data_IF_286269773383
#
_entry.id   IF_286269773383
#
_cell.length_a   1.000
_cell.length_b   1.000
_cell.length_c   1.000
_cell.angle_alpha   90.00
_cell.angle_beta   90.00
_cell.angle_gamma   90.00
#
_symmetry.space_group_name_H-M   'P 1'
#
loop_
_entity.id
_entity.type
_entity.pdbx_description
1 polymer ?
#
# COMPACT_ATOMS: atom_id res chain seq x y z
N UNK A 1 14.57 -24.47 -5.98
CA UNK A 1 14.40 -24.29 -4.76
C UNK A 1 12.86 -23.78 -4.63
N UNK A 2 12.48 -23.78 -4.24
CA UNK A 2 11.00 -22.92 -3.69
C UNK A 2 10.56 -21.81 -2.42
N UNK A 3 10.30 -20.67 -2.58
CA UNK A 3 10.03 -20.25 -1.39
C UNK A 3 8.68 -19.62 -1.18
N UNK A 4 7.59 -19.83 -0.31
CA UNK A 4 6.48 -20.20 -0.40
C UNK A 4 5.97 -19.49 0.76
N UNK A 5 5.14 -18.96 0.41
CA UNK A 5 4.40 -17.90 1.43
C UNK A 5 3.22 -19.04 2.36
N UNK A 6 2.63 -19.47 3.30
CA UNK A 6 2.54 -20.32 3.97
C UNK A 6 1.23 -19.84 4.50
N UNK A 7 0.92 -18.62 4.28
CA UNK A 7 -0.32 -17.59 4.80
C UNK A 7 -1.51 -17.86 3.56
N UNK A 8 -0.89 -18.51 2.56
CA UNK A 8 -1.83 -18.53 1.14
C UNK A 8 -2.06 -20.33 1.36
N UNK A 9 -3.45 -20.89 1.09
CA UNK A 9 -3.92 -21.76 1.18
C UNK A 9 -3.70 -22.76 -0.14
N UNK A 10 -3.36 -22.01 -1.20
CA UNK A 10 -3.10 -22.52 -2.31
C UNK A 10 -1.53 -22.79 -2.66
N UNK A 11 -0.77 -22.12 -1.95
CA UNK A 11 0.08 -22.14 -2.04
C UNK A 11 0.66 -23.26 -0.87
N UNK A 12 0.15 -24.10 0.13
CA UNK A 12 0.83 -24.95 1.13
C UNK A 12 0.44 -26.23 0.26
N UNK A 13 -0.51 -26.20 -0.32
CA UNK A 13 -1.14 -28.02 -1.01
C UNK A 13 0.21 -27.92 -2.06
N UNK A 14 1.26 -26.96 -2.70
CA UNK A 14 2.04 -27.53 -3.44
C UNK A 14 3.19 -28.35 -2.76
N UNK A 15 3.15 -29.50 -3.05
CA UNK A 15 3.52 -30.59 -2.80
C UNK A 15 5.36 -31.02 -3.65
N UNK A 16 6.24 -30.00 -2.99
CA UNK A 16 7.87 -30.64 -3.74
C UNK A 16 9.11 -30.62 -2.66
N UNK A 17 10.03 -30.95 -2.98
CA UNK A 17 11.04 -31.64 -1.95
C UNK A 17 11.66 -30.39 -1.47
N UNK A 18 12.11 -29.46 -2.65
CA UNK A 18 12.99 -28.12 -2.17
C UNK A 18 11.81 -26.90 -1.70
N UNK A 19 11.13 -26.93 -0.74
CA UNK A 19 10.13 -26.01 -0.19
C UNK A 19 10.94 -24.94 0.98
N UNK A 20 11.04 -23.79 0.64
CA UNK A 20 11.46 -23.40 2.12
C UNK A 20 10.42 -22.13 2.32
N UNK A 21 9.57 -22.30 3.66
CA UNK A 21 8.58 -21.55 3.85
C UNK A 21 8.29 -20.75 4.56
N UNK A 22 7.53 -19.34 4.55
CA UNK A 22 7.51 -18.47 5.59
C UNK A 22 6.21 -18.03 6.25
N UNK A 23 5.99 -17.93 7.38
CA UNK A 23 4.15 -17.47 7.70
C UNK A 23 4.17 -16.85 8.85
N UNK A 24 3.62 -16.03 8.51
CA UNK A 24 2.75 -15.03 10.16
C UNK A 24 2.03 -16.26 11.07
N UNK A 25 1.21 -16.94 10.28
CA UNK A 25 0.08 -17.92 11.11
C UNK A 25 0.62 -19.33 11.71
N UNK A 26 0.77 -20.00 10.00
CA UNK A 26 1.61 -21.47 10.10
C UNK A 26 3.07 -21.94 10.90
N UNK A 27 3.05 -23.24 11.01
CA UNK A 27 3.96 -23.37 11.07
C UNK A 27 5.37 -23.15 9.20
N UNK A 28 6.24 -22.86 9.88
CA UNK A 28 6.97 -22.55 8.55
C UNK A 28 8.60 -22.18 9.20
N UNK A 29 9.73 -22.79 8.06
CA UNK A 29 11.12 -22.42 8.25
C UNK A 29 11.16 -21.01 8.53
N UNK A 30 10.85 -19.97 8.51
CA UNK A 30 10.68 -18.76 8.40
C UNK A 30 9.59 -18.32 9.13
N UNK A 31 9.48 -18.01 10.95
CA UNK A 31 8.15 -18.10 11.38
C UNK A 31 8.02 -16.55 11.59
N UNK A 32 7.58 -15.77 11.23
CA UNK A 32 7.37 -14.14 11.33
C UNK A 32 6.33 -13.70 12.76
N UNK A 33 6.92 -12.95 13.58
CA UNK A 33 6.05 -12.42 14.77
C UNK A 33 6.49 -11.11 14.14
N UNK A 34 5.12 -10.47 14.19
CA UNK A 34 4.70 -8.92 14.29
C UNK A 34 4.93 -8.12 15.33
N UNK A 35 5.56 -6.93 15.25
CA UNK A 35 5.61 -6.04 14.39
C UNK A 35 6.99 -6.13 13.84
N UNK A 36 7.69 -6.76 13.59
CA UNK A 36 9.06 -6.34 13.51
C UNK A 36 10.33 -7.85 13.75
N UNK A 37 10.02 -8.69 14.00
CA UNK A 37 10.51 -9.84 13.93
C UNK A 37 10.22 -11.10 13.25
N UNK A 38 11.10 -12.30 13.10
CA UNK A 38 10.80 -13.89 12.84
C UNK A 38 11.90 -14.76 13.22
N UNK A 39 11.47 -15.69 13.42
CA UNK A 39 12.23 -16.91 13.91
C UNK A 39 12.64 -17.69 12.66
N UNK A 40 14.30 -18.38 12.25
CA UNK A 40 14.84 -19.14 11.58
C UNK A 40 15.67 -20.30 12.53
N UNK A 41 15.74 -21.55 12.11
CA UNK A 41 15.95 -22.84 13.12
C UNK A 41 16.41 -22.57 14.65
N UNK A 42 15.42 -22.19 15.05
CA UNK A 42 15.29 -21.98 16.37
C UNK A 42 15.59 -20.38 17.26
N UNK A 43 16.75 -19.24 16.14
CA UNK A 43 16.86 -18.38 16.65
C UNK A 43 15.83 -17.21 16.18
N UNK A 44 15.87 -16.19 16.99
CA UNK A 44 15.34 -14.64 16.98
C UNK A 44 16.17 -13.63 15.99
N UNK A 45 15.41 -13.22 14.90
CA UNK A 45 16.00 -12.14 14.07
C UNK A 45 14.93 -10.64 14.23
N UNK A 46 15.60 -9.75 14.69
CA UNK A 46 14.61 -8.72 14.52
C UNK A 46 15.30 -7.70 13.26
N UNK A 47 13.87 -7.64 12.96
CA UNK A 47 14.44 -6.62 11.63
C UNK A 47 13.57 -5.42 11.60
N UNK A 48 15.01 -4.22 11.26
CA UNK A 48 15.14 -2.73 11.56
C UNK A 48 14.51 -2.39 9.85
N UNK A 49 13.32 -1.23 9.51
CA UNK A 49 13.04 -1.34 8.15
C UNK A 49 12.31 0.48 8.20
N UNK A 50 12.32 1.09 6.81
CA UNK A 50 11.78 2.17 6.79
C UNK A 50 10.49 2.39 6.37
N UNK A 51 9.97 0.67 5.70
CA UNK A 51 8.45 0.38 5.20
C UNK A 51 7.89 0.17 6.24
N UNK A 52 7.00 0.40 5.99
CA UNK A 52 5.37 0.69 7.13
C UNK A 52 4.44 -0.39 6.10
N UNK A 53 4.22 -1.18 7.31
CA UNK A 53 3.06 -2.08 7.47
C UNK A 53 3.35 -3.62 7.35
N UNK A 54 2.53 -4.17 7.90
CA UNK A 54 3.07 -5.42 8.11
C UNK A 54 2.93 -6.42 7.10
N UNK A 55 2.53 -6.39 5.97
CA UNK A 55 3.25 -7.08 4.73
C UNK A 55 4.45 -7.13 4.34
N UNK A 56 4.89 -5.88 4.43
CA UNK A 56 6.36 -5.20 4.09
C UNK A 56 7.12 -6.52 5.30
N UNK A 57 6.69 -6.77 6.60
CA UNK A 57 7.71 -7.58 6.92
C UNK A 57 7.87 -9.37 6.55
N UNK A 58 6.55 -9.66 5.87
CA UNK A 58 6.30 -10.75 4.97
C UNK A 58 7.28 -11.27 3.59
N UNK A 59 6.84 -9.45 2.76
CA UNK A 59 8.14 -9.35 1.60
C UNK A 59 9.93 -9.68 2.36
N UNK A 60 10.02 -9.06 2.82
CA UNK A 60 10.90 -8.82 3.85
C UNK A 60 12.22 -9.85 3.86
N UNK A 61 10.87 -10.93 4.71
CA UNK A 61 11.23 -11.95 5.51
C UNK A 61 11.60 -13.02 4.39
N UNK A 62 10.35 -13.34 3.18
CA UNK A 62 10.65 -13.77 1.90
C UNK A 62 11.65 -13.64 1.33
N UNK A 63 12.30 -12.48 0.95
CA UNK A 63 13.67 -11.78 0.38
C UNK A 63 14.89 -12.30 1.17
N UNK A 64 15.04 -12.15 2.51
CA UNK A 64 16.06 -12.87 3.10
C UNK A 64 15.89 -14.27 3.15
N UNK A 65 14.81 -15.27 3.05
CA UNK A 65 15.12 -16.41 2.83
C UNK A 65 15.65 -17.01 1.70
N UNK A 66 15.00 -16.27 0.45
CA UNK A 66 15.72 -16.29 -0.52
C UNK A 66 17.11 -16.56 -0.80
N UNK A 67 17.63 -14.73 -0.17
CA UNK A 67 19.16 -14.53 0.19
C UNK A 67 19.91 -15.42 1.12
N UNK A 68 19.54 -16.30 1.87
CA UNK A 68 19.91 -16.94 2.47
C UNK A 68 20.09 -18.73 2.07
N UNK A 69 19.21 -18.89 1.03
CA UNK A 69 18.97 -19.65 -0.13
C UNK A 69 20.64 -19.90 -1.13
N UNK A 70 20.98 -18.84 -1.24
CA UNK A 70 22.02 -18.06 -2.06
C UNK A 70 23.59 -17.98 -0.92
N UNK A 71 23.26 -18.22 0.11
CA UNK A 71 24.74 -18.33 0.68
C UNK A 71 25.14 -17.02 1.41
N UNK A 72 24.07 -15.72 1.33
CA UNK A 72 23.70 -14.71 1.92
C UNK A 72 23.42 -14.65 3.82
N UNK A 73 24.16 -14.13 4.26
CA UNK A 73 23.83 -14.28 5.73
C UNK A 73 22.55 -13.29 6.18
N UNK A 74 21.93 -13.99 7.08
CA UNK A 74 20.08 -13.35 7.81
C UNK A 74 20.82 -11.85 8.00
N UNK A 75 21.81 -12.10 8.98
CA UNK A 75 22.34 -10.21 9.50
C UNK A 75 22.67 -9.55 8.28
N UNK A 76 23.46 -9.56 7.73
CA UNK A 76 23.83 -8.69 6.05
C UNK A 76 22.46 -8.71 5.84
N UNK A 77 21.67 -9.66 5.13
CA UNK A 77 20.29 -9.15 4.60
C UNK A 77 19.51 -8.52 5.29
N UNK A 78 19.51 -8.36 6.84
CA UNK A 78 18.75 -7.13 7.44
C UNK A 78 19.64 -5.73 7.96
N UNK A 79 20.84 -6.14 7.25
CA UNK A 79 21.33 -4.53 7.15
C UNK A 79 21.16 -4.01 5.71
N UNK A 80 21.23 -4.70 4.76
CA UNK A 80 20.97 -4.33 3.75
C UNK A 80 19.52 -3.75 3.63
N UNK A 81 18.33 -4.11 4.19
CA UNK A 81 17.08 -3.83 4.32
C UNK A 81 16.86 -2.61 5.34
N UNK A 82 17.89 -2.72 6.47
CA UNK A 82 17.64 -1.25 6.99
C UNK A 82 17.68 -0.33 6.32
N UNK A 83 18.85 -0.19 5.62
CA UNK A 83 19.10 0.75 4.50
C UNK A 83 18.38 0.98 3.42
N UNK A 84 17.67 0.35 2.76
CA UNK A 84 16.96 0.09 1.70
C UNK A 84 15.50 1.25 1.82
N UNK A 85 15.52 2.25 1.48
CA UNK A 85 14.28 3.51 1.06
C UNK A 85 13.39 3.02 0.21
N UNK A 86 12.71 1.79 0.04
CA UNK A 86 11.85 1.33 -1.04
C UNK A 86 11.71 1.44 -2.16
N UNK A 87 10.86 1.23 -2.68
CA UNK A 87 10.14 1.80 -4.06
C UNK A 87 9.34 2.58 -4.25
N UNK A 88 9.69 3.09 -5.39
CA UNK A 88 8.90 4.38 -5.87
C UNK A 88 7.30 3.83 -6.25
N UNK A 89 6.32 4.46 -5.87
CA UNK A 89 4.96 4.49 -5.93
C UNK A 89 4.42 2.71 -5.03
N UNK A 90 5.25 3.07 -4.42
CA UNK A 90 4.91 1.59 -3.27
C UNK A 90 5.17 2.18 -1.51
N UNK A 91 4.28 2.70 -1.28
CA UNK A 91 3.65 3.50 0.33
C UNK A 91 5.01 4.64 0.14
N UNK A 92 5.32 5.35 -0.90
CA UNK A 92 6.78 6.35 -1.19
C UNK A 92 5.96 7.37 -0.24
N UNK A 93 6.99 8.02 0.48
CA UNK A 93 6.89 9.12 1.68
C UNK A 93 7.22 10.13 -0.10
N UNK A 94 6.74 11.18 -0.52
CA UNK A 94 6.51 12.29 -1.06
C UNK A 94 6.95 13.20 -0.72
N UNK A 95 6.52 14.02 0.71
CA UNK A 95 7.47 15.04 1.06
C UNK A 95 6.21 15.53 2.59
N UNK A 96 6.65 16.38 3.17
CA UNK A 96 5.93 17.45 4.16
C UNK A 96 5.46 18.79 4.18
N UNK A 97 4.07 18.81 4.48
CA UNK A 97 4.08 20.70 4.47
C UNK A 97 3.28 20.59 5.69
N UNK A 98 3.58 21.23 6.44
CA UNK A 98 3.03 22.08 7.72
C UNK A 98 2.60 20.82 9.10
N UNK A 99 3.47 19.75 9.25
CA UNK A 99 3.24 18.44 9.91
C UNK A 99 2.58 17.82 9.39
N UNK A 100 1.84 17.54 8.12
CA UNK A 100 0.77 16.76 7.62
C UNK A 100 2.15 16.35 6.20
N UNK A 101 1.72 14.64 6.09
CA UNK A 101 2.86 13.95 5.35
C UNK A 101 1.64 13.67 4.04
N UNK A 102 2.84 13.34 2.97
CA UNK A 102 2.20 12.97 1.90
C UNK A 102 2.77 11.67 1.33
N UNK A 103 2.08 10.69 0.78
CA UNK A 103 2.86 9.48 0.55
C UNK A 103 1.68 9.29 -0.95
N UNK A 104 2.66 8.29 -2.01
CA UNK A 104 1.89 7.90 -2.85
C UNK A 104 2.07 6.28 -3.14
N UNK A 105 0.94 5.89 -3.98
CA UNK A 105 0.75 4.45 -3.59
C UNK A 105 0.51 3.48 -4.77
N UNK A 106 0.93 2.56 -5.60
CA UNK A 106 0.16 2.45 -6.98
C UNK A 106 -0.85 1.22 -6.67
N UNK A 107 -1.29 1.24 -5.82
CA UNK A 107 -2.37 -0.17 -5.53
C UNK A 107 -3.55 0.20 -6.19
N UNK A 108 -4.16 -0.48 -7.13
CA UNK A 108 -4.94 -0.30 -7.66
C UNK A 108 -6.02 -1.89 -7.54
N UNK A 109 -5.48 -2.51 -6.84
CA UNK A 109 -6.68 -4.08 -6.33
C UNK A 109 -6.97 -3.67 -4.78
N UNK A 110 -8.15 -4.14 -4.58
CA UNK A 110 -8.77 -3.40 -3.23
C UNK A 110 -7.99 -4.43 -2.30
N UNK A 111 -8.00 -5.70 -1.94
CA UNK A 111 -7.10 -5.81 -1.31
C UNK A 111 -5.29 -5.12 -1.02
N UNK A 112 -4.67 -4.82 -2.06
CA UNK A 112 -3.94 -3.87 -1.47
C UNK A 112 -3.97 -2.44 -1.48
N UNK A 113 -5.04 -1.91 -1.52
CA UNK A 113 -5.88 -0.71 -0.60
C UNK A 113 -5.93 -0.85 0.06
N UNK A 114 -7.00 -1.84 0.55
CA UNK A 114 -6.93 -1.95 2.25
C UNK A 114 -5.60 -2.15 3.06
N UNK A 115 -4.58 -2.86 2.62
CA UNK A 115 -3.43 -2.52 3.50
C UNK A 115 -2.54 -1.87 3.37
N UNK A 116 -2.46 -1.09 2.15
CA UNK A 116 -1.94 0.08 2.06
C UNK A 116 -2.75 1.43 3.06
N UNK A 117 -4.07 1.50 3.29
CA UNK A 117 -4.81 2.44 3.60
C UNK A 117 -5.03 1.93 5.14
N UNK A 118 -5.17 0.85 5.99
CA UNK A 118 -4.49 0.12 7.16
C UNK A 118 -3.60 1.01 7.57
N UNK A 119 -2.20 0.30 6.96
CA UNK A 119 -0.80 0.58 7.22
C UNK A 119 -0.47 2.08 7.61
N UNK A 120 -1.12 2.37 6.97
CA UNK A 120 -0.90 4.44 6.92
C UNK A 120 -1.75 5.17 8.05
N UNK A 121 -3.03 4.69 8.13
CA UNK A 121 -3.77 4.79 9.22
C UNK A 121 -3.39 4.34 10.42
N UNK A 122 -2.80 3.63 10.49
CA UNK A 122 -2.38 3.04 11.70
C UNK A 122 -0.79 3.67 12.40
N UNK A 123 -0.52 4.69 11.81
CA UNK A 123 0.39 5.91 11.88
C UNK A 123 -0.05 6.94 11.85
N UNK A 124 -0.98 7.37 11.59
CA UNK A 124 -2.04 8.32 11.25
C UNK A 124 -2.31 9.35 12.53
N UNK A 125 -1.75 10.32 13.00
CA UNK A 125 -2.02 11.08 14.02
C UNK A 125 -3.32 12.12 14.10
N UNK A 126 -3.19 12.71 12.84
CA UNK A 126 -4.21 13.51 12.67
C UNK A 126 -5.42 12.60 11.73
N UNK A 127 -6.27 13.10 10.64
CA UNK A 127 -7.15 12.33 9.85
C UNK A 127 -6.20 12.19 8.11
N UNK A 128 -6.28 10.75 8.08
CA UNK A 128 -5.85 10.05 6.41
C UNK A 128 -7.05 10.77 5.96
N UNK A 129 -6.61 11.30 4.42
CA UNK A 129 -7.08 11.68 3.54
C UNK A 129 -6.41 10.75 2.35
N UNK A 130 -7.50 9.94 1.43
CA UNK A 130 -7.26 9.29 0.68
C UNK A 130 -7.49 9.63 -0.54
N UNK A 131 -6.60 9.86 -1.67
CA UNK A 131 -7.16 10.40 -2.53
C UNK A 131 -7.01 9.55 -3.58
N UNK A 132 -7.73 8.12 -4.53
CA UNK A 132 -8.11 7.06 -5.20
C UNK A 132 -8.71 7.66 -6.20
N UNK A 133 -7.44 7.10 -7.73
CA UNK A 133 -8.10 7.20 -8.97
C UNK A 133 -8.47 5.81 -9.45
N UNK A 134 -9.69 5.60 -9.79
CA UNK A 134 -9.72 4.17 -10.01
C UNK A 134 -8.82 3.64 -11.88
N UNK A 135 -8.79 2.94 -11.87
CA UNK A 135 -8.05 2.25 -12.68
C UNK A 135 -8.34 1.38 -14.13
N UNK A 136 -8.84 1.85 -15.37
CA UNK A 136 -10.03 0.73 -16.01
C UNK A 136 -11.65 0.79 -15.33
N UNK A 137 -12.20 0.64 -16.62
CA UNK A 137 -13.74 0.93 -16.15
C UNK A 137 -13.93 -0.65 -15.98
N UNK A 138 -13.90 -1.58 -16.59
CA UNK A 138 -13.55 -2.91 -16.29
C UNK A 138 -13.16 -3.31 -14.45
N UNK A 139 -12.46 -2.89 -14.38
CA UNK A 139 -11.83 -3.56 -12.91
C UNK A 139 -12.81 -2.44 -12.45
N UNK A 140 -12.90 -0.97 -12.32
CA UNK A 140 -14.15 -0.37 -11.32
C UNK A 140 -15.29 -1.15 -11.27
N UNK A 141 -15.88 -1.34 -12.38
CA UNK A 141 -17.02 -2.22 -12.24
C UNK A 141 -17.10 -3.61 -11.62
N UNK A 142 -15.91 -4.35 -11.82
CA UNK A 142 -16.41 -6.04 -11.01
C UNK A 142 -15.72 -5.52 -9.94
N UNK A 143 -14.70 -4.47 -9.25
CA UNK A 143 -14.92 -4.64 -8.02
C UNK A 143 -15.20 -3.29 -7.17
N UNK A 144 -15.91 -2.97 -7.72
CA UNK A 144 -17.16 -1.72 -6.89
C UNK A 144 -17.15 -1.44 -5.94
N UNK A 145 -17.92 -3.08 -4.91
CA UNK A 145 -18.39 -2.70 -3.33
C UNK A 145 -17.14 -2.89 -2.59
N UNK A 146 -15.91 -3.84 -3.02
CA UNK A 146 -14.37 -3.74 -2.69
C UNK A 146 -13.83 -2.72 -2.47
N UNK A 147 -13.68 -2.40 -3.39
CA UNK A 147 -13.24 -0.57 -3.86
C UNK A 147 -14.09 0.10 -2.61
N UNK A 148 -15.08 0.45 -2.21
CA UNK A 148 -15.91 1.15 -1.35
C UNK A 148 -15.30 0.78 -0.07
N UNK A 149 -15.51 -0.57 0.25
CA UNK A 149 -14.83 -1.20 1.94
C UNK A 149 -13.71 -0.83 1.92
N UNK A 150 -12.72 -0.71 1.06
CA UNK A 150 -11.17 -0.88 1.27
C UNK A 150 -11.74 1.19 1.45
N UNK A 151 -11.69 2.18 0.60
CA UNK A 151 -11.75 3.57 0.77
C UNK A 151 -12.30 3.92 2.44
N UNK A 152 -13.63 2.92 2.99
CA UNK A 152 -14.02 3.33 4.42
C UNK A 152 -13.51 3.33 5.44
N UNK A 153 -12.02 2.54 5.41
CA UNK A 153 -11.00 2.50 6.08
C UNK A 153 -10.37 4.04 6.45
N UNK A 154 -10.50 4.78 5.43
CA UNK A 154 -9.62 6.54 5.61
C UNK A 154 -10.71 7.25 6.37
N UNK A 155 -10.47 8.50 7.30
CA UNK A 155 -10.88 9.29 7.28
C UNK A 155 -11.67 10.27 6.71
N UNK A 156 -11.15 10.33 5.14
CA UNK A 156 -11.37 11.53 4.42
C UNK A 156 -11.32 10.76 2.98
N UNK A 157 -11.99 9.90 2.37
CA UNK A 157 -12.09 9.18 0.67
C UNK A 157 -12.51 10.28 -0.07
N UNK A 158 -11.36 10.41 -1.12
CA UNK A 158 -11.78 11.31 -2.18
C UNK A 158 -11.64 9.86 -3.60
N UNK A 159 -12.10 10.26 -4.24
CA UNK A 159 -12.34 10.15 -5.61
C UNK A 159 -12.31 10.67 -6.67
N UNK A 160 -11.69 10.62 -7.84
CA UNK A 160 -11.13 11.45 -8.96
C UNK A 160 -12.17 10.47 -10.04
N UNK A 161 -12.35 11.37 -11.22
CA UNK A 161 -12.63 10.39 -12.42
C UNK A 161 -11.90 9.13 -13.02
N UNK A 162 -12.29 8.55 -13.77
CA UNK A 162 -11.90 6.72 -13.72
C UNK A 162 -10.56 7.52 -14.77
N UNK A 163 -8.95 6.58 -14.78
CA UNK A 163 -8.27 6.62 -15.86
C UNK A 163 -8.45 5.44 -16.66
N UNK A 164 -8.95 5.76 -17.69
CA UNK A 164 -9.06 4.45 -18.54
C UNK A 164 -7.86 3.60 -19.32
N UNK A 165 -7.29 4.01 -19.30
CA UNK A 165 -5.85 3.25 -19.62
C UNK A 165 -6.23 2.43 -21.36
N UNK A 166 -7.12 3.07 -21.71
CA UNK A 166 -7.31 3.19 -23.36
C UNK A 166 -8.20 1.87 -23.56
N UNK A 167 -9.12 1.90 -22.30
CA UNK A 167 -10.68 0.82 -22.46
C UNK A 167 -11.88 2.37 -22.50
N UNK A 168 -12.51 1.74 -23.48
CA UNK A 168 -14.15 2.78 -23.58
C UNK A 168 -15.19 3.15 -22.40
N UNK A 169 -15.23 4.32 -22.51
CA UNK A 169 -16.21 3.98 -21.85
C UNK A 169 -17.31 3.14 -21.17
N UNK A 170 -17.76 2.06 -20.58
CA UNK A 170 -19.00 1.10 -20.10
C UNK A 170 -19.85 2.23 -19.26
N UNK A 171 -21.44 2.16 -20.06
CA UNK A 171 -22.61 3.02 -19.24
C UNK A 171 -22.90 2.39 -17.82
N UNK A 172 -23.13 3.40 -16.93
CA UNK A 172 -23.27 3.39 -16.25
C UNK A 172 -22.10 2.77 -14.87
N UNK A 173 -20.78 3.22 -15.56
CA UNK A 173 -20.08 2.89 -14.69
C UNK A 173 -19.09 4.03 -14.78
N UNK A 174 -18.93 4.87 -13.39
CA UNK A 174 -18.11 5.84 -12.78
C UNK A 174 -17.77 6.18 -11.60
N UNK A 175 -17.00 7.00 -11.40
CA UNK A 175 -16.81 7.32 -10.20
C UNK A 175 -17.41 7.98 -9.20
N UNK A 176 -18.35 9.08 -9.91
CA UNK A 176 -19.43 9.41 -9.15
C UNK A 176 -20.19 8.53 -8.70
N UNK A 177 -20.30 7.72 -9.11
CA UNK A 177 -21.03 6.28 -8.12
C UNK A 177 -20.63 5.97 -6.49
N UNK A 178 -19.35 5.86 -6.38
CA UNK A 178 -18.94 5.90 -5.14
C UNK A 178 -19.34 7.40 -4.29
N UNK A 179 -19.60 8.39 -4.48
CA UNK A 179 -20.24 9.21 -3.96
C UNK A 179 -21.26 8.62 -2.47
N UNK A 180 -20.90 9.33 -1.56
CA UNK A 180 -21.48 8.76 -0.42
C UNK A 180 -21.63 9.65 0.90
N UNK A 181 -22.21 9.62 2.02
CA UNK A 181 -21.86 10.77 3.60
C UNK A 181 -20.95 10.13 3.27
N UNK A 182 -19.83 9.94 3.08
CA UNK A 182 -18.09 9.72 3.59
C UNK A 182 -17.95 9.57 2.13
N UNK A 183 -17.65 9.13 1.16
CA UNK A 183 -16.68 9.08 0.03
C UNK A 183 -16.70 10.94 -0.51
N UNK A 184 -16.05 11.33 -0.84
CA UNK A 184 -16.31 12.57 -1.63
C UNK A 184 -15.72 12.56 -2.90
N UNK A 185 -16.71 13.03 -4.00
CA UNK A 185 -16.08 12.91 -5.55
C UNK A 185 -15.64 14.14 -5.35
N UNK A 186 -14.68 14.23 -6.64
CA UNK A 186 -14.00 15.07 -7.10
C UNK A 186 -13.75 15.15 -8.27
N UNK A 187 -14.30 15.44 -9.52
CA UNK A 187 -14.68 15.05 -11.19
C UNK A 187 -13.31 15.30 -11.56
N UNK A 188 -12.36 16.56 -11.59
CA UNK A 188 -10.97 16.65 -11.92
C UNK A 188 -9.86 16.87 -10.60
N UNK A 189 -9.10 16.03 -11.36
CA UNK A 189 -7.63 15.77 -10.36
C UNK A 189 -7.25 17.60 -10.34
N UNK A 190 -6.90 17.85 -10.97
CA UNK A 190 -6.19 19.65 -10.88
C UNK A 190 -7.29 20.40 -9.73
N UNK A 191 -8.55 20.04 -9.23
CA UNK A 191 -9.28 20.42 -8.61
C UNK A 191 -8.62 20.02 -6.71
N UNK A 192 -8.03 18.88 -7.04
CA UNK A 192 -7.98 18.53 -5.47
C UNK A 192 -7.16 19.06 -4.93
N UNK A 193 -6.18 19.81 -4.98
CA UNK A 193 -5.08 20.63 -4.31
C UNK A 193 -5.93 21.97 -3.59
N UNK A 194 -6.76 22.42 -4.21
CA UNK A 194 -7.55 23.57 -3.67
C UNK A 194 -8.32 22.50 -2.93
N UNK A 195 -8.73 21.76 -2.37
CA UNK A 195 -9.62 20.98 -1.93
C UNK A 195 -8.61 20.62 -0.70
N UNK A 196 -7.65 20.16 -1.11
CA UNK A 196 -6.82 19.65 0.30
C UNK A 196 -5.84 20.99 1.23
N UNK A 197 -5.98 21.86 0.50
CA UNK A 197 -5.17 22.84 1.14
C UNK A 197 -6.41 23.59 2.17
N UNK A 198 -7.27 23.32 1.86
CA UNK A 198 -8.77 24.13 2.48
C UNK A 198 -9.28 23.42 3.72
N UNK A 199 -8.75 22.04 3.81
CA UNK A 199 -9.07 20.73 4.87
C UNK A 199 -7.93 20.02 5.65
N UNK A 200 -6.76 20.46 5.46
CA UNK A 200 -5.91 19.80 6.05
C UNK A 200 -5.58 20.00 7.12
N UNK A 201 -5.11 19.24 8.52
CA UNK A 201 -4.67 20.03 9.71
C UNK A 201 -3.31 19.79 9.86
N UNK A 202 -2.25 20.17 10.74
CA UNK A 202 -1.15 19.29 11.26
C UNK A 202 -0.87 17.73 11.50
N UNK A 203 -0.65 17.37 11.48
CA UNK A 203 -0.77 15.60 11.92
C UNK A 203 -1.44 14.68 11.09
N UNK A 204 -2.22 15.38 9.94
CA UNK A 204 -3.34 14.79 9.03
C UNK A 204 -2.11 13.86 7.97
N UNK A 205 -2.33 12.84 7.43
CA UNK A 205 -2.00 11.88 6.21
C UNK A 205 -2.19 12.29 5.02
N UNK A 206 -2.07 12.37 3.60
CA UNK A 206 -2.14 12.36 2.58
C UNK A 206 -1.95 11.39 1.55
N UNK A 207 -2.76 10.37 1.08
CA UNK A 207 -2.16 9.28 0.16
C UNK A 207 -2.93 9.84 -1.25
N UNK A 208 -2.07 9.46 -2.23
CA UNK A 208 -2.73 9.58 -3.51
C UNK A 208 -2.44 7.88 -3.90
N UNK A 209 -3.77 7.31 -4.46
CA UNK A 209 -3.45 6.11 -4.68
C UNK A 209 -3.83 5.65 -5.83
N UNK A 210 -3.37 4.28 -6.85
CA UNK A 210 -4.00 4.76 -8.08
C UNK A 210 -2.55 3.92 -9.10
N UNK A 211 -3.39 3.48 -10.10
CA UNK A 211 -2.03 2.89 -10.84
C UNK A 211 -2.01 4.35 -12.44
N UNK A 212 -2.83 5.25 -12.59
CA UNK A 212 -2.80 6.07 -13.83
C UNK A 212 -1.80 7.28 -12.90
N UNK A 213 -2.26 8.43 -13.81
CA UNK A 213 -1.49 9.60 -13.74
C UNK A 213 -1.55 9.86 -12.16
N UNK A 214 -2.49 9.96 -11.26
CA UNK A 214 -2.60 9.89 -9.83
C UNK A 214 -1.62 10.70 -9.48
N UNK A 215 -0.37 9.89 -9.62
CA UNK A 215 1.32 9.69 -8.72
C UNK A 215 1.52 11.12 -9.14
N UNK A 216 1.33 11.93 -10.20
CA UNK A 216 2.11 13.35 -10.08
C UNK A 216 1.15 14.54 -9.45
N UNK A 217 -0.30 13.72 -8.69
CA UNK A 217 -0.85 14.75 -7.70
C UNK A 217 -0.27 15.02 -6.29
N UNK A 218 0.74 14.04 -6.12
CA UNK A 218 1.03 14.51 -4.83
C UNK A 218 2.34 15.43 -4.32
N UNK A 219 3.14 15.22 -5.63
CA UNK A 219 4.33 16.70 -5.71
C UNK A 219 2.85 18.13 -6.12
N UNK A 220 2.23 18.06 -7.43
CA UNK A 220 1.71 19.22 -7.55
C UNK A 220 1.03 19.95 -6.44
N UNK A 221 0.69 18.66 -5.27
CA UNK A 221 -0.36 19.81 -4.03
C UNK A 221 0.85 20.44 -2.87
N UNK A 222 2.02 19.43 -3.09
CA UNK A 222 3.04 19.68 -2.32
C UNK A 222 3.29 21.46 -2.58
N UNK A 223 3.65 21.13 -4.04
CA UNK A 223 4.13 22.81 -4.69
C UNK A 223 2.57 23.44 -4.63
N UNK A 224 1.66 23.40 -4.94
CA UNK A 224 0.78 24.09 -4.52
C UNK A 224 0.42 25.03 -3.16
N UNK A 225 1.07 24.25 -2.03
CA UNK A 225 0.75 24.54 -0.94
C UNK A 225 1.71 25.23 -0.31
N UNK A 226 3.13 25.01 -1.19
CA UNK A 226 4.38 26.32 -0.69
C UNK A 226 4.33 27.44 -1.29
N UNK A 227 3.32 27.29 -2.90
CA UNK A 227 3.25 29.16 -3.33
C UNK A 227 1.97 29.42 -2.62
#
# INVERSE_FOLDING_TARGET
>A
MKVLNYDDENLRLINDKNIISYSRTQTSDYKINLPDSFVHEGKSYKVTTKLIGDHYLSNIVAAIAVCNVYGISIEDSIKAISEFGGVKRRMEYIGTYNKTKFYDDYGHHPTEMKATISALKSITKGKLYVIFQPHRYTRTRDNFEAFQNSLNVADAPIVTDIYSAGEEPIPGVSSKNFSNSKIKYIKSIRSVPIFIKSNIKPGDNVLTLGAGDITLLGPQILKYLND
#
